data_IF_376327191959
#
_entry.id   IF_376327191959
#
_cell.length_a   1.000
_cell.length_b   1.000
_cell.length_c   1.000
_cell.angle_alpha   90.00
_cell.angle_beta   90.00
_cell.angle_gamma   90.00
#
_symmetry.space_group_name_H-M   'P 1'
#
loop_
_entity.id
_entity.type
_entity.pdbx_description
1 polymer ?
#
# COMPACT_ATOMS: atom_id res chain seq x y z
N UNK A 1 8.11 -1.59 11.80
CA UNK A 1 7.26 -3.12 11.40
C UNK A 1 8.22 -3.21 9.85
N UNK A 2 7.29 -3.17 8.70
CA UNK A 2 7.07 -3.40 7.74
C UNK A 2 8.54 -3.47 7.10
N UNK A 3 9.37 -2.30 6.99
CA UNK A 3 10.44 -1.54 6.52
C UNK A 3 11.70 -2.23 7.29
N UNK A 4 11.80 -2.28 8.28
CA UNK A 4 12.95 -2.90 9.53
C UNK A 4 13.67 -4.62 8.63
N UNK A 5 14.75 -4.42 8.10
CA UNK A 5 15.13 -5.77 7.43
C UNK A 5 15.54 -6.47 8.28
N UNK A 6 15.90 -6.53 9.58
CA UNK A 6 16.29 -7.63 10.66
C UNK A 6 14.40 -7.84 11.22
N UNK A 7 13.42 -7.82 10.71
CA UNK A 7 12.23 -7.80 11.81
C UNK A 7 12.53 -7.24 12.99
N UNK A 8 13.16 -6.77 13.29
CA UNK A 8 13.91 -6.09 15.38
C UNK A 8 12.73 -5.25 15.75
N UNK A 9 11.30 -5.10 14.60
CA UNK A 9 10.15 -3.85 15.21
C UNK A 9 8.50 -4.79 15.37
N UNK A 10 8.37 -4.91 16.67
CA UNK A 10 7.00 -5.43 17.13
C UNK A 10 5.86 -4.09 17.07
N UNK A 11 4.45 -4.55 17.10
CA UNK A 11 3.79 -3.79 17.66
C UNK A 11 2.29 -4.34 18.91
N UNK A 12 3.07 -3.84 20.23
CA UNK A 12 2.29 -3.90 21.10
C UNK A 12 0.73 -3.32 20.70
N UNK A 13 0.20 -3.56 21.39
CA UNK A 13 -1.38 -2.82 21.33
C UNK A 13 -1.64 -1.86 22.44
N UNK A 14 -2.20 -0.64 22.29
CA UNK A 14 -2.19 0.10 23.41
C UNK A 14 -3.23 0.00 24.52
N UNK A 15 -2.26 0.25 25.62
CA UNK A 15 -2.40 -0.28 26.92
C UNK A 15 -3.85 -0.07 27.31
N UNK A 16 -4.13 0.95 27.57
CA UNK A 16 -5.77 1.52 27.95
C UNK A 16 -6.88 0.77 27.66
N UNK A 17 -6.62 -0.51 26.32
CA UNK A 17 -7.61 -0.90 25.84
C UNK A 17 -7.40 -2.22 25.42
N UNK A 18 -6.32 -2.48 25.33
CA UNK A 18 -5.60 -3.95 24.36
C UNK A 18 -5.14 -4.58 25.49
N UNK A 19 -5.71 -6.17 25.67
CA UNK A 19 -5.32 -6.87 26.68
C UNK A 19 -3.92 -7.54 26.40
N UNK A 20 -3.03 -7.82 27.11
CA UNK A 20 -1.65 -8.80 26.40
C UNK A 20 -1.60 -9.96 26.23
N UNK A 21 -0.88 -10.06 24.98
CA UNK A 21 -0.30 -11.43 24.31
C UNK A 21 -1.31 -11.96 23.11
N UNK A 22 -1.39 -10.68 22.60
CA UNK A 22 -1.84 -11.35 21.23
C UNK A 22 -0.60 -10.67 19.85
N UNK A 23 -0.35 -10.78 19.17
CA UNK A 23 0.46 -10.10 17.90
C UNK A 23 -0.26 -10.00 16.61
N UNK A 24 0.49 -9.44 15.48
CA UNK A 24 0.12 -9.51 14.44
C UNK A 24 1.34 -8.82 13.51
N UNK A 25 1.61 -10.05 12.67
CA UNK A 25 3.33 -9.79 12.11
C UNK A 25 3.21 -9.88 10.68
N UNK A 26 3.38 -8.68 9.91
CA UNK A 26 3.45 -8.38 8.62
C UNK A 26 5.00 -9.09 7.88
N UNK A 27 4.58 -9.74 6.81
CA UNK A 27 5.97 -10.01 6.01
C UNK A 27 5.66 -9.40 4.78
N UNK A 28 6.73 -8.47 4.43
CA UNK A 28 6.11 -7.66 2.81
C UNK A 28 7.35 -8.00 2.30
N UNK A 29 6.65 -8.74 1.07
CA UNK A 29 7.66 -8.97 -0.37
C UNK A 29 7.30 -7.93 -1.36
N UNK A 30 7.62 -8.24 -2.90
CA UNK A 30 7.37 -7.10 -4.19
C UNK A 30 5.84 -7.25 -4.14
N UNK A 31 5.15 -8.33 -4.30
CA UNK A 31 3.76 -8.26 -5.02
C UNK A 31 3.19 -8.60 -4.18
N UNK A 32 3.21 -9.60 -2.61
CA UNK A 32 2.26 -9.32 -2.01
C UNK A 32 2.87 -8.98 -0.38
N UNK A 33 1.78 -9.49 0.32
CA UNK A 33 2.13 -9.37 1.76
C UNK A 33 1.59 -10.28 2.72
N UNK A 34 1.86 -10.77 3.44
CA UNK A 34 1.48 -12.07 4.33
C UNK A 34 1.93 -11.67 5.72
N UNK A 35 0.25 -12.12 6.52
CA UNK A 35 0.23 -11.69 7.71
C UNK A 35 0.14 -13.06 8.65
N UNK A 36 0.70 -12.92 9.60
CA UNK A 36 0.20 -13.82 11.09
C UNK A 36 -0.30 -13.13 11.87
N UNK A 37 -1.55 -13.51 12.75
CA UNK A 37 -2.01 -13.52 13.51
C UNK A 37 -1.96 -14.34 14.77
N UNK A 38 -1.64 -13.59 15.80
CA UNK A 38 -1.74 -14.64 16.94
C UNK A 38 -2.69 -13.90 18.01
N UNK A 39 -3.60 -14.84 18.04
CA UNK A 39 -4.63 -14.40 19.45
C UNK A 39 -4.14 -14.59 20.99
N UNK A 40 -4.43 -13.73 21.80
CA UNK A 40 -4.09 -14.21 22.62
C UNK A 40 -4.44 -15.69 23.44
N UNK A 41 -5.31 -16.07 22.98
CA UNK A 41 -5.40 -17.56 23.54
C UNK A 41 -4.78 -18.70 22.79
N UNK A 42 -3.98 -17.89 21.47
CA UNK A 42 -2.32 -18.98 21.07
C UNK A 42 -3.11 -19.23 19.99
N UNK A 43 -4.47 -19.14 19.69
CA UNK A 43 -4.81 -19.17 17.90
C UNK A 43 -4.12 -18.27 16.98
N UNK A 44 -4.07 -19.21 15.74
CA UNK A 44 -2.90 -18.64 15.00
C UNK A 44 -3.83 -18.61 13.41
N UNK A 45 -3.83 -17.60 12.73
CA UNK A 45 -3.87 -17.46 11.48
C UNK A 45 -3.33 -16.91 10.83
N UNK A 46 -3.16 -16.95 9.54
CA UNK A 46 -2.27 -16.78 8.22
C UNK A 46 -3.29 -16.44 6.77
N UNK A 47 -2.72 -15.37 6.20
CA UNK A 47 -3.24 -14.40 5.63
C UNK A 47 -2.31 -14.14 4.37
N UNK A 48 -2.86 -13.96 3.33
CA UNK A 48 -1.45 -13.66 1.94
C UNK A 48 -2.58 -12.73 1.02
N UNK A 49 -2.27 -11.29 0.93
CA UNK A 49 -2.81 -10.56 0.07
C UNK A 49 -2.02 -9.95 -1.16
N UNK A 50 -2.33 -9.61 -2.16
CA UNK A 50 -1.62 -9.00 -3.31
C UNK A 50 -1.75 -7.55 -2.78
N UNK A 51 -0.22 -7.48 -3.28
CA UNK A 51 -0.29 -5.86 -3.31
C UNK A 51 0.37 -4.70 -4.57
N UNK A 52 1.21 -5.33 -5.00
CA UNK A 52 1.10 -4.35 -6.56
C UNK A 52 0.45 -5.83 -7.78
N UNK A 53 0.32 -5.43 -8.55
CA UNK A 53 0.43 -6.19 -9.98
C UNK A 53 1.22 -5.79 -11.04
N UNK A 54 1.81 -5.10 -10.98
CA UNK A 54 3.30 -4.58 -11.78
C UNK A 54 4.27 -4.17 -10.54
N UNK A 55 5.19 -4.35 -11.48
CA UNK A 55 6.63 -4.12 -10.69
C UNK A 55 7.27 -2.74 -9.61
N UNK A 56 8.01 -3.16 -9.24
CA UNK A 56 8.38 -1.64 -8.33
C UNK A 56 8.90 -1.04 -9.15
N UNK A 57 9.40 0.36 -8.99
CA UNK A 57 9.69 1.45 -9.97
C UNK A 57 9.49 1.37 -11.73
N UNK A 58 8.30 0.30 -12.35
CA UNK A 58 8.00 0.17 -13.85
C UNK A 58 7.04 1.42 -14.12
N UNK A 59 6.18 1.86 -13.38
CA UNK A 59 5.44 3.16 -13.73
C UNK A 59 6.02 3.89 -14.78
N UNK A 60 5.53 4.13 -15.80
CA UNK A 60 5.49 5.61 -16.91
C UNK A 60 4.46 6.22 -16.61
N UNK A 61 4.74 7.72 -16.46
CA UNK A 61 3.09 8.37 -16.38
C UNK A 61 2.93 9.03 -17.31
N UNK A 62 3.72 9.07 -18.60
CA UNK A 62 3.90 9.20 -19.80
C UNK A 62 3.56 8.63 -21.18
N UNK A 63 3.19 7.07 -20.80
CA UNK A 63 2.80 6.14 -21.66
C UNK A 63 2.05 6.09 -22.49
N UNK A 64 1.84 6.04 -23.64
CA UNK A 64 0.89 6.53 -24.23
C UNK A 64 -0.18 7.77 -24.20
N UNK A 65 0.20 8.55 -23.48
CA UNK A 65 0.07 10.02 -23.39
C UNK A 65 -0.23 10.72 -24.61
N UNK A 66 -1.01 11.86 -24.88
CA UNK A 66 -0.45 12.52 -25.84
C UNK A 66 0.95 13.55 -25.34
N UNK A 67 1.45 14.88 -25.99
CA UNK A 67 2.49 15.16 -25.65
C UNK A 67 1.37 16.48 -24.83
N UNK A 68 1.83 17.37 -23.99
CA UNK A 68 1.26 18.45 -23.56
C UNK A 68 0.87 19.39 -24.59
N UNK A 69 -0.04 20.32 -24.82
CA UNK A 69 -0.13 21.31 -25.24
C UNK A 69 -0.29 22.64 -24.45
N UNK A 70 0.93 23.23 -24.27
CA UNK A 70 1.34 24.31 -23.31
C UNK A 70 0.26 25.20 -23.50
N UNK A 71 -0.73 25.46 -24.94
CA UNK A 71 -1.81 26.71 -24.93
C UNK A 71 -2.87 26.88 -24.07
N UNK A 72 -3.19 25.38 -23.78
CA UNK A 72 -4.44 25.15 -22.96
C UNK A 72 -4.14 24.99 -21.31
N UNK A 73 -2.34 25.54 -20.63
CA UNK A 73 -2.48 25.01 -19.84
C UNK A 73 -3.56 25.81 -18.74
N UNK A 74 -4.15 26.78 -19.19
CA UNK A 74 -5.31 27.92 -18.48
C UNK A 74 -6.46 27.18 -18.32
N UNK A 75 -6.76 26.26 -19.44
CA UNK A 75 -8.13 25.43 -19.50
C UNK A 75 -8.41 24.37 -18.41
N UNK A 76 -9.68 23.88 -18.39
CA UNK A 76 -10.09 22.80 -17.23
C UNK A 76 -9.73 21.57 -18.66
N UNK A 77 -9.79 20.47 -17.41
CA UNK A 77 -8.90 19.24 -18.10
C UNK A 77 -7.70 19.56 -18.97
N UNK A 78 -6.95 20.44 -18.44
CA UNK A 78 -5.38 19.80 -19.15
C UNK A 78 -4.74 18.83 -19.27
N UNK A 79 -4.19 18.18 -20.20
CA UNK A 79 -3.12 17.26 -20.56
C UNK A 79 -3.59 15.84 -20.67
N UNK A 80 -4.39 15.06 -20.08
CA UNK A 80 -4.97 14.00 -20.66
C UNK A 80 -6.62 13.52 -20.39
N UNK A 81 -6.89 14.65 -19.99
CA UNK A 81 -8.59 14.32 -19.57
C UNK A 81 -9.72 15.68 -20.64
N UNK A 82 -11.08 15.15 -20.45
CA UNK A 82 -11.61 16.28 -21.07
C UNK A 82 -12.52 16.94 -19.98
N UNK A 83 -12.57 18.48 -20.48
CA UNK A 83 -13.27 19.37 -19.22
C UNK A 83 -14.57 18.87 -19.08
N UNK A 84 -14.81 18.79 -18.05
CA UNK A 84 -16.27 18.18 -17.18
C UNK A 84 -17.30 19.12 -17.75
N UNK A 85 -18.25 18.79 -18.76
CA UNK A 85 -18.99 19.59 -19.19
C UNK A 85 -20.38 19.67 -18.26
N UNK A 86 -21.00 20.36 -17.56
CA UNK A 86 -22.24 20.83 -16.46
C UNK A 86 -23.17 21.38 -17.61
#
# INVERSE_FOLDING_TARGET
VKICPQQAIEVRGYSDFVPLGSSTIPLRGTDSVMWTIKFRNGILKRFKFPIRTTVEGSVDPYKGKPEPDFSKIKQPGYFNYEARKE
#
